data_IF_013651085343
#
_entry.id   IF_013651085343
#
_cell.length_a   1.000
_cell.length_b   1.000
_cell.length_c   1.000
_cell.angle_alpha   90.00
_cell.angle_beta   90.00
_cell.angle_gamma   90.00
#
_symmetry.space_group_name_H-M   'P 1'
#
loop_
_entity.id
_entity.type
_entity.pdbx_description
1 polymer ?
#
# COMPACT_ATOMS: atom_id res chain seq x y z
N UNK A 1 -49.82 -20.04 51.81
CA UNK A 1 -50.17 -20.68 50.57
C UNK A 1 -49.72 -19.28 49.38
N UNK A 2 -48.10 -20.27 49.35
CA UNK A 2 -47.58 -19.42 48.22
C UNK A 2 -48.04 -20.11 46.92
N UNK A 3 -48.04 -19.20 45.59
CA UNK A 3 -47.94 -20.04 44.13
C UNK A 3 -47.01 -18.40 43.88
N UNK A 4 -46.82 -18.61 42.12
CA UNK A 4 -45.02 -18.30 42.19
C UNK A 4 -44.87 -17.21 41.16
N UNK A 5 -44.13 -16.81 40.93
CA UNK A 5 -43.49 -15.86 40.27
C UNK A 5 -43.61 -16.61 38.54
N UNK A 6 -44.32 -15.71 37.69
CA UNK A 6 -44.41 -16.09 36.18
C UNK A 6 -43.25 -15.42 35.20
N UNK A 7 -42.91 -15.75 35.39
CA UNK A 7 -41.52 -14.69 34.13
C UNK A 7 -42.04 -14.79 33.03
N UNK A 8 -42.01 -13.51 32.71
CA UNK A 8 -43.00 -12.83 30.97
C UNK A 8 -41.88 -12.42 30.67
N UNK A 9 -40.55 -12.35 30.76
CA UNK A 9 -39.42 -11.19 29.88
C UNK A 9 -38.79 -11.63 28.34
N UNK A 10 -39.60 -12.71 27.95
CA UNK A 10 -38.77 -13.29 26.57
C UNK A 10 -39.43 -12.72 25.32
N UNK A 11 -40.67 -12.14 25.26
CA UNK A 11 -41.05 -11.35 24.10
C UNK A 11 -40.90 -9.68 23.48
N UNK A 12 -39.85 -9.62 24.80
CA UNK A 12 -39.96 -7.97 23.85
C UNK A 12 -38.46 -7.53 23.48
N UNK A 13 -37.71 -8.45 23.76
CA UNK A 13 -36.44 -8.37 23.17
C UNK A 13 -36.19 -8.88 21.61
N UNK A 14 -36.80 -9.69 21.64
CA UNK A 14 -36.65 -9.95 20.11
C UNK A 14 -37.26 -9.01 19.06
N UNK A 15 -37.88 -7.92 19.67
CA UNK A 15 -38.47 -6.99 18.48
C UNK A 15 -37.62 -6.13 18.22
N UNK A 16 -36.83 -5.45 19.25
CA UNK A 16 -35.99 -4.67 19.51
C UNK A 16 -34.55 -5.06 18.94
N UNK A 17 -34.11 -6.31 19.13
CA UNK A 17 -33.10 -6.56 18.58
C UNK A 17 -32.94 -6.86 16.75
N UNK A 18 -34.26 -7.02 16.24
CA UNK A 18 -34.73 -7.01 15.14
C UNK A 18 -35.06 -5.45 14.72
N UNK A 19 -35.33 -4.49 15.41
CA UNK A 19 -35.18 -2.90 14.92
C UNK A 19 -33.79 -2.54 14.83
N UNK A 20 -32.92 -2.99 15.68
CA UNK A 20 -31.47 -2.36 15.68
C UNK A 20 -30.82 -3.11 14.46
N UNK A 21 -30.87 -4.32 14.26
CA UNK A 21 -30.21 -4.99 13.46
C UNK A 21 -30.96 -4.64 11.62
N UNK A 22 -32.24 -3.81 11.88
CA UNK A 22 -32.15 -3.00 10.61
C UNK A 22 -32.01 -1.66 10.50
N UNK A 23 -31.94 -0.92 11.41
CA UNK A 23 -31.62 0.30 11.75
C UNK A 23 -30.03 0.02 11.32
N UNK A 24 -29.18 -0.68 11.46
CA UNK A 24 -27.53 -1.14 11.45
C UNK A 24 -27.26 -1.26 9.92
N UNK A 25 -28.26 -2.27 9.37
CA UNK A 25 -28.10 -2.80 7.48
C UNK A 25 -28.92 -1.20 7.04
N UNK A 26 -29.57 -0.30 7.09
CA UNK A 26 -29.97 0.58 6.30
C UNK A 26 -28.69 1.90 6.48
N UNK A 27 -28.18 1.61 8.18
CA UNK A 27 -26.59 2.59 7.56
C UNK A 27 -25.82 2.44 7.21
N UNK A 28 -25.37 0.52 7.34
CA UNK A 28 -24.21 -0.25 6.17
C UNK A 28 -24.27 0.25 5.22
N UNK A 29 -25.93 0.28 4.87
CA UNK A 29 -26.65 0.35 3.13
C UNK A 29 -25.74 2.12 2.70
N UNK A 30 -26.30 3.40 3.20
CA UNK A 30 -26.07 4.23 3.65
C UNK A 30 -24.74 4.78 3.11
N UNK A 31 -23.93 3.66 4.08
CA UNK A 31 -22.26 4.60 4.20
C UNK A 31 -21.60 3.39 3.15
N UNK A 32 -22.06 2.27 2.90
CA UNK A 32 -21.59 1.58 1.46
C UNK A 32 -21.98 1.98 0.15
N UNK A 33 -22.53 2.77 -0.15
CA UNK A 33 -23.25 3.76 -1.21
C UNK A 33 -22.39 4.70 -1.11
N UNK A 34 -21.83 5.54 -0.08
CA UNK A 34 -21.17 6.50 -0.61
C UNK A 34 -19.76 6.67 -0.33
N UNK A 35 -19.78 4.92 0.07
CA UNK A 35 -17.80 4.73 -0.35
C UNK A 35 -17.76 4.44 -1.48
N UNK A 36 -18.68 3.74 -2.29
CA UNK A 36 -18.49 2.45 -3.64
C UNK A 36 -18.52 4.54 -4.43
N UNK A 37 -19.09 5.08 -4.07
CA UNK A 37 -19.40 6.49 -5.32
C UNK A 37 -17.78 6.70 -4.70
N UNK A 38 -17.46 7.23 -3.93
CA UNK A 38 -16.35 8.43 -3.42
C UNK A 38 -15.37 7.17 -3.39
N UNK A 39 -15.06 6.27 -3.66
CA UNK A 39 -14.46 4.59 -3.84
C UNK A 39 -14.35 4.94 -5.83
N UNK A 40 -15.00 4.86 -6.45
CA UNK A 40 -15.20 4.87 -8.08
C UNK A 40 -14.30 6.06 -8.24
N UNK A 41 -14.74 7.19 -7.79
CA UNK A 41 -14.16 8.79 -8.16
C UNK A 41 -12.31 8.75 -7.57
N UNK A 42 -12.29 8.83 -6.32
CA UNK A 42 -10.64 8.12 -5.88
C UNK A 42 -9.82 7.40 -6.47
N UNK A 43 -10.44 6.20 -6.94
CA UNK A 43 -10.42 5.17 -7.84
C UNK A 43 -9.78 5.27 -9.39
N UNK A 44 -10.59 6.38 -10.28
CA UNK A 44 -10.75 7.05 -10.82
C UNK A 44 -9.39 7.93 -11.15
N UNK A 45 -9.30 9.06 -10.11
CA UNK A 45 -8.30 9.92 -9.99
C UNK A 45 -6.81 9.17 -10.01
N UNK A 46 -7.03 8.04 -9.13
CA UNK A 46 -5.54 7.35 -8.82
C UNK A 46 -5.26 6.31 -9.92
N UNK A 47 -6.24 6.08 -10.88
CA UNK A 47 -5.95 5.21 -12.27
C UNK A 47 -5.42 6.27 -12.61
N UNK A 48 -5.63 7.52 -13.19
CA UNK A 48 -5.08 8.26 -13.44
C UNK A 48 -3.71 9.03 -13.48
N UNK A 49 -3.67 8.96 -12.38
CA UNK A 49 -2.03 9.72 -11.95
C UNK A 49 -1.65 8.30 -12.13
N UNK A 50 -1.85 7.36 -11.43
CA UNK A 50 -1.10 5.89 -11.43
C UNK A 50 -0.76 6.47 -13.34
N UNK A 51 -1.69 5.85 -14.11
CA UNK A 51 -1.13 5.44 -15.70
C UNK A 51 -0.70 6.82 -16.19
N UNK A 52 -0.31 8.25 -15.58
CA UNK A 52 0.58 9.21 -16.11
C UNK A 52 1.99 8.76 -15.59
N UNK A 53 1.89 8.40 -14.44
CA UNK A 53 3.08 8.43 -13.83
C UNK A 53 3.55 6.81 -14.60
N UNK A 54 3.20 5.92 -14.63
CA UNK A 54 3.88 4.41 -15.66
C UNK A 54 3.78 5.03 -16.95
N UNK A 55 3.68 5.92 -17.49
CA UNK A 55 3.78 6.49 -19.00
C UNK A 55 5.06 7.15 -18.75
N UNK A 56 5.34 8.08 -17.99
CA UNK A 56 6.13 9.22 -18.07
C UNK A 56 7.65 8.19 -17.60
N UNK A 57 7.02 7.23 -16.73
CA UNK A 57 8.28 6.61 -16.03
C UNK A 57 8.70 5.70 -16.87
N UNK A 58 8.10 5.32 -18.14
CA UNK A 58 8.33 4.21 -19.13
C UNK A 58 9.03 5.11 -20.33
N UNK A 59 8.60 6.44 -20.76
CA UNK A 59 9.29 7.15 -21.54
C UNK A 59 10.51 7.74 -20.87
N UNK A 60 10.70 7.83 -19.53
CA UNK A 60 11.96 8.12 -18.82
C UNK A 60 13.13 6.90 -19.35
N UNK A 61 12.56 5.84 -18.95
CA UNK A 61 12.99 4.33 -19.14
C UNK A 61 13.71 4.48 -20.59
N UNK A 62 12.70 4.54 -21.35
CA UNK A 62 12.99 3.93 -22.85
C UNK A 62 14.47 5.34 -23.90
N UNK A 63 13.69 6.76 -23.06
CA UNK A 63 14.70 7.64 -23.61
C UNK A 63 15.87 7.37 -22.42
N UNK A 64 16.58 6.89 -21.72
CA UNK A 64 17.63 7.15 -20.89
C UNK A 64 18.23 5.24 -21.94
N UNK A 65 17.82 4.54 -22.03
CA UNK A 65 18.31 3.09 -22.89
C UNK A 65 18.35 3.67 -24.54
N UNK A 66 17.54 4.33 -24.91
CA UNK A 66 18.27 5.04 -26.21
C UNK A 66 19.27 6.41 -26.25
N UNK A 67 19.31 7.05 -25.16
CA UNK A 67 20.67 7.67 -24.35
C UNK A 67 21.84 7.48 -24.15
N UNK A 68 22.07 5.97 -23.59
CA UNK A 68 23.16 5.58 -23.17
C UNK A 68 24.42 4.97 -24.41
N UNK A 69 23.74 4.62 -25.44
CA UNK A 69 24.49 4.02 -26.96
C UNK A 69 25.60 5.83 -26.87
N UNK A 70 24.77 6.51 -27.47
CA UNK A 70 25.06 7.57 -28.16
C UNK A 70 26.28 8.42 -27.09
N UNK A 71 25.57 8.64 -25.65
CA UNK A 71 26.58 9.29 -24.76
C UNK A 71 27.96 8.68 -24.93
N UNK A 72 27.90 7.00 -24.48
CA UNK A 72 29.09 6.48 -24.33
C UNK A 72 30.09 6.55 -26.18
N UNK A 73 29.29 6.64 -26.57
CA UNK A 73 30.16 6.63 -28.08
C UNK A 73 30.49 8.10 -28.00
N UNK A 74 29.85 9.50 -27.76
CA UNK A 74 30.61 10.42 -27.84
C UNK A 74 31.68 10.94 -27.00
N UNK A 75 32.01 9.95 -25.72
CA UNK A 75 32.76 10.19 -24.50
C UNK A 75 33.97 9.69 -25.24
N UNK A 76 33.81 8.36 -25.55
CA UNK A 76 35.07 7.72 -26.18
C UNK A 76 35.48 8.55 -27.16
N UNK A 77 35.13 9.05 -28.25
CA UNK A 77 35.49 9.90 -29.14
C UNK A 77 36.25 11.18 -28.29
N UNK A 78 35.87 11.73 -27.44
CA UNK A 78 36.40 12.72 -26.95
C UNK A 78 37.34 12.28 -25.65
N UNK A 79 37.70 11.31 -25.50
CA UNK A 79 38.71 10.95 -24.46
C UNK A 79 39.50 10.54 -25.65
N UNK A 80 39.34 9.80 -26.58
CA UNK A 80 39.76 8.83 -27.14
C UNK A 80 40.23 7.32 -26.50
N UNK A 81 39.71 7.26 -26.03
CA UNK A 81 39.47 5.78 -25.69
C UNK A 81 38.63 4.59 -26.05
N UNK A 82 38.86 3.07 -26.28
CA UNK A 82 37.88 2.28 -26.81
C UNK A 82 36.74 2.42 -26.27
N UNK A 83 35.63 2.10 -27.08
CA UNK A 83 34.15 2.09 -26.08
C UNK A 83 33.80 1.37 -25.33
N UNK A 84 33.97 0.36 -25.04
CA UNK A 84 33.88 -0.96 -24.03
C UNK A 84 34.65 -0.47 -22.94
N UNK A 85 35.84 0.63 -22.49
CA UNK A 85 36.42 0.88 -21.28
C UNK A 85 35.21 2.12 -20.73
N UNK A 86 34.35 2.81 -21.56
CA UNK A 86 34.07 3.83 -21.21
C UNK A 86 32.32 3.36 -21.37
N UNK A 87 31.86 2.41 -21.42
CA UNK A 87 30.92 1.56 -21.12
C UNK A 87 30.96 0.96 -20.05
N UNK A 88 31.77 -0.18 -19.91
CA UNK A 88 32.57 -0.32 -18.08
C UNK A 88 32.33 0.46 -17.20
N UNK A 89 33.28 1.85 -17.40
CA UNK A 89 33.31 3.08 -16.70
C UNK A 89 31.87 3.13 -15.70
N UNK A 90 30.83 3.39 -17.26
CA UNK A 90 29.42 3.77 -17.14
C UNK A 90 28.81 3.13 -16.02
N UNK A 91 29.00 1.67 -16.37
CA UNK A 91 27.94 0.44 -15.92
C UNK A 91 28.67 0.43 -14.33
N UNK A 92 29.93 0.35 -13.75
CA UNK A 92 30.29 0.38 -12.70
C UNK A 92 29.52 1.61 -11.96
N UNK A 93 30.10 2.51 -12.57
CA UNK A 93 29.35 3.64 -11.70
C UNK A 93 27.73 3.50 -11.75
N UNK A 94 26.92 3.47 -12.18
CA UNK A 94 25.90 2.66 -12.28
C UNK A 94 25.26 1.78 -11.05
N UNK A 95 26.26 0.69 -10.95
CA UNK A 95 26.49 -0.05 -9.87
C UNK A 95 26.82 0.66 -8.83
N UNK A 96 27.39 1.36 -8.43
CA UNK A 96 27.75 1.92 -7.48
C UNK A 96 26.88 3.04 -6.98
N UNK A 97 25.98 3.59 -7.95
CA UNK A 97 24.62 4.36 -7.34
C UNK A 97 23.89 3.81 -6.67
N UNK A 98 23.56 2.34 -7.43
CA UNK A 98 22.13 1.35 -7.41
C UNK A 98 22.89 1.22 -5.76
N UNK A 99 24.15 0.55 -5.60
CA UNK A 99 24.33 -0.02 -4.08
C UNK A 99 23.90 1.33 -3.08
N UNK A 100 24.56 2.27 -3.31
CA UNK A 100 24.71 3.58 -2.37
C UNK A 100 23.17 3.94 -2.05
N UNK A 101 22.33 3.72 -3.33
CA UNK A 101 20.65 4.31 -3.26
C UNK A 101 20.11 3.27 -2.50
N UNK A 102 20.41 1.70 -2.43
CA UNK A 102 19.71 0.74 -1.59
C UNK A 102 20.51 0.82 0.02
N UNK A 103 21.58 1.28 -0.12
CA UNK A 103 21.80 1.55 1.54
C UNK A 103 21.00 2.79 2.35
N UNK A 104 21.02 3.79 1.51
CA UNK A 104 20.30 4.71 1.84
C UNK A 104 18.39 4.51 1.89
N UNK A 105 18.05 3.86 1.15
CA UNK A 105 16.79 3.02 0.75
C UNK A 105 16.68 2.45 2.70
N UNK A 106 17.44 1.61 2.28
CA UNK A 106 17.77 0.53 3.90
C UNK A 106 17.50 1.17 4.95
N UNK A 107 18.66 2.81 4.76
CA UNK A 107 19.07 3.35 6.72
C UNK A 107 17.57 3.89 6.28
N UNK A 108 16.88 4.81 5.17
CA UNK A 108 15.89 5.48 5.20
C UNK A 108 14.19 4.48 5.63
N UNK A 109 14.08 3.41 5.57
CA UNK A 109 13.32 2.50 6.00
C UNK A 109 13.22 1.91 7.69
N UNK A 110 14.24 2.09 7.70
CA UNK A 110 14.95 1.47 9.05
C UNK A 110 14.43 2.71 9.94
N UNK A 111 15.09 4.14 9.62
CA UNK A 111 14.87 5.06 10.21
C UNK A 111 13.37 5.40 10.46
N UNK A 112 12.26 5.51 9.52
CA UNK A 112 10.98 5.65 9.51
C UNK A 112 10.20 4.55 10.01
N UNK A 113 10.69 3.71 10.44
CA UNK A 113 9.82 2.80 11.45
C UNK A 113 8.40 2.17 10.71
N UNK A 114 7.84 2.75 9.40
CA UNK A 114 6.81 3.00 9.04
C UNK A 114 6.02 1.85 8.75
N UNK A 115 6.42 0.67 8.95
CA UNK A 115 6.06 -0.68 9.17
C UNK A 115 5.91 -1.04 10.63
N UNK A 116 7.11 -0.70 11.53
CA UNK A 116 7.26 -1.73 13.06
C UNK A 116 6.00 -1.21 13.32
N UNK A 117 5.50 -0.03 13.62
CA UNK A 117 4.50 0.65 14.32
C UNK A 117 3.35 -0.47 13.68
N UNK A 118 2.75 -0.46 12.53
CA UNK A 118 1.53 -1.24 12.20
C UNK A 118 1.46 -3.21 12.59
N UNK A 119 3.03 -3.22 11.74
CA UNK A 119 3.28 -5.22 12.29
C UNK A 119 2.88 -5.11 14.04
N UNK A 120 3.30 -4.17 15.01
CA UNK A 120 3.26 -4.12 16.06
C UNK A 120 2.02 -4.06 16.59
N UNK A 121 0.72 -3.30 15.92
CA UNK A 121 -0.48 -3.62 16.18
C UNK A 121 -1.47 -4.74 15.58
N UNK A 122 -0.37 -5.23 14.37
CA UNK A 122 -1.00 -6.41 14.20
C UNK A 122 -0.78 -7.63 14.86
N UNK A 123 0.32 -7.86 15.30
CA UNK A 123 0.57 -8.84 16.29
C UNK A 123 -0.10 -8.56 17.61
N UNK A 124 -0.42 -7.35 18.18
CA UNK A 124 -1.49 -7.40 19.76
C UNK A 124 -2.82 -7.69 18.43
N UNK A 125 -3.45 -7.33 17.83
CA UNK A 125 -4.82 -7.92 17.22
C UNK A 125 -4.48 -9.23 17.24
N UNK A 126 -3.97 -9.99 16.76
CA UNK A 126 -3.45 -11.61 16.94
C UNK A 126 -3.52 -12.23 18.06
N UNK A 127 -2.32 -11.52 18.77
CA UNK A 127 -2.57 -12.13 20.42
C UNK A 127 -3.78 -11.77 20.80
N UNK A 128 -5.07 -10.80 20.94
CA UNK A 128 -5.92 -10.67 21.73
C UNK A 128 -7.10 -11.48 20.86
N UNK A 129 -6.86 -12.03 19.37
CA UNK A 129 -7.84 -13.18 19.16
C UNK A 129 -7.37 -14.58 19.12
N UNK A 130 -6.27 -14.41 19.99
CA UNK A 130 -5.78 -15.78 20.14
C UNK A 130 -6.21 -16.41 21.73
N UNK A 131 -5.80 -15.32 22.48
CA UNK A 131 -6.86 -14.89 24.07
C UNK A 131 -7.97 -15.20 24.11
N UNK A 132 -8.92 -14.29 23.33
CA UNK A 132 -10.07 -14.68 23.38
C UNK A 132 -10.85 -16.00 22.64
N UNK A 133 -9.79 -17.23 22.30
CA UNK A 133 -10.08 -18.58 22.03
C UNK A 133 -9.94 -19.19 22.93
N UNK A 134 -9.18 -19.30 23.69
CA UNK A 134 -9.04 -19.71 25.07
C UNK A 134 -9.69 -19.70 26.36
N UNK A 135 -10.65 -18.43 26.39
CA UNK A 135 -11.60 -18.30 27.79
C UNK A 135 -12.78 -19.00 26.95
#
# INVERSE_FOLDING_TARGET
MEAPPSASNGSEERPRVTGLLRAVALYVEARGRLLQIEGQEAGQRLAGTMGLFVMTTSCLVFGWLLALPPVVLLVAQAVGWHWSRVALAGAGLHLFLGILFLILLKLRLRRMRLFEETFNQFRRDREWLASSKND
#
